data_IF_573318355231
#
_entry.id   IF_573318355231
#
_cell.length_a   1.000
_cell.length_b   1.000
_cell.length_c   1.000
_cell.angle_alpha   90.00
_cell.angle_beta   90.00
_cell.angle_gamma   90.00
#
_symmetry.space_group_name_H-M   'P 1'
#
loop_
_entity.id
_entity.type
_entity.pdbx_description
1 polymer ?
#
# COMPACT_ATOMS: atom_id res chain seq x y z
N UNK A 1 -28.73 -23.19 -15.25
CA UNK A 1 -27.49 -22.95 -13.73
C UNK A 1 -27.77 -22.89 -12.86
N UNK A 2 -27.38 -23.84 -11.84
CA UNK A 2 -28.10 -23.90 -10.76
C UNK A 2 -27.51 -22.49 -9.30
N UNK A 3 -28.29 -22.68 -8.43
CA UNK A 3 -27.61 -21.49 -7.17
C UNK A 3 -26.09 -21.76 -6.78
N UNK A 4 -26.03 -23.25 -6.96
CA UNK A 4 -24.65 -23.65 -6.46
C UNK A 4 -23.25 -22.82 -7.36
N UNK A 5 -23.54 -23.10 -9.01
CA UNK A 5 -22.92 -22.41 -10.00
C UNK A 5 -22.45 -20.72 -9.74
N UNK A 6 -23.68 -20.33 -8.92
CA UNK A 6 -23.33 -19.04 -9.24
C UNK A 6 -23.04 -18.47 -7.86
N UNK A 7 -22.65 -18.91 -7.32
CA UNK A 7 -22.14 -18.84 -5.72
C UNK A 7 -20.58 -19.45 -5.70
N UNK A 8 -20.23 -20.12 -6.44
CA UNK A 8 -18.91 -20.38 -6.81
C UNK A 8 -18.11 -19.90 -7.61
N UNK A 9 -19.04 -19.19 -8.69
CA UNK A 9 -18.44 -18.42 -9.85
C UNK A 9 -18.45 -16.57 -8.78
N UNK A 10 -19.21 -16.83 -8.17
CA UNK A 10 -18.82 -15.43 -7.40
C UNK A 10 -17.40 -14.98 -6.23
N UNK A 11 -17.39 -15.93 -5.83
CA UNK A 11 -16.45 -16.53 -4.36
C UNK A 11 -15.16 -16.90 -5.57
N UNK A 12 -15.36 -17.39 -7.26
CA UNK A 12 -14.29 -17.41 -7.86
C UNK A 12 -13.80 -16.01 -8.04
N UNK A 13 -14.91 -14.85 -8.58
CA UNK A 13 -14.07 -13.79 -8.87
C UNK A 13 -13.79 -12.74 -8.02
N UNK A 14 -14.46 -12.98 -6.92
CA UNK A 14 -13.90 -12.29 -5.61
C UNK A 14 -12.52 -12.24 -5.24
N UNK A 15 -11.98 -13.36 -5.43
CA UNK A 15 -10.44 -14.53 -4.62
C UNK A 15 -9.91 -13.73 -6.44
N UNK A 16 -10.21 -13.48 -7.41
CA UNK A 16 -9.36 -12.88 -8.86
C UNK A 16 -9.31 -11.32 -8.18
N UNK A 17 -10.26 -10.69 -8.06
CA UNK A 17 -9.84 -9.62 -7.58
C UNK A 17 -9.11 -8.91 -6.37
N UNK A 18 -9.37 -9.56 -5.48
CA UNK A 18 -8.31 -9.49 -4.55
C UNK A 18 -6.92 -9.59 -4.40
N UNK A 19 -6.68 -10.67 -5.51
CA UNK A 19 -5.24 -11.13 -5.86
C UNK A 19 -4.66 -9.95 -6.74
N UNK A 20 -5.85 -9.63 -7.55
CA UNK A 20 -4.97 -8.68 -8.44
C UNK A 20 -5.12 -7.19 -7.86
N UNK A 21 -5.53 -7.06 -7.14
CA UNK A 21 -5.73 -5.45 -6.28
C UNK A 21 -4.57 -5.50 -5.41
N UNK A 22 -4.68 -6.58 -4.60
CA UNK A 22 -3.03 -6.90 -3.94
C UNK A 22 -1.66 -7.29 -4.99
N UNK A 23 -1.72 -7.50 -6.49
CA UNK A 23 -0.47 -7.60 -7.10
C UNK A 23 -0.36 -6.36 -7.51
N UNK A 24 -1.48 -5.34 -8.14
CA UNK A 24 -1.08 -4.18 -8.26
C UNK A 24 -0.84 -3.41 -7.47
N UNK A 25 -1.44 -2.84 -5.98
CA UNK A 25 -0.25 -2.30 -5.07
C UNK A 25 1.00 -2.74 -4.73
N UNK A 26 1.05 -3.70 -4.65
CA UNK A 26 2.74 -4.33 -4.52
C UNK A 26 3.77 -3.93 -5.83
N UNK A 27 2.93 -4.02 -6.74
CA UNK A 27 3.62 -3.71 -7.84
C UNK A 27 3.66 -2.01 -7.85
N UNK A 28 3.03 -1.24 -7.71
CA UNK A 28 3.09 -0.04 -7.47
C UNK A 28 3.73 0.44 -6.14
N UNK A 29 3.91 -0.19 -5.40
CA UNK A 29 5.30 0.19 -4.03
C UNK A 29 6.33 -0.22 -4.73
N UNK A 30 6.49 -0.99 -5.34
CA UNK A 30 7.98 -1.40 -6.01
C UNK A 30 8.39 -0.22 -6.81
N UNK A 31 7.05 0.11 -8.25
CA UNK A 31 7.50 1.48 -9.06
C UNK A 31 7.70 2.41 -8.24
N UNK A 32 7.20 3.23 -7.24
CA UNK A 32 7.81 4.05 -6.57
C UNK A 32 8.85 4.35 -6.38
N UNK A 33 9.50 3.87 -5.60
CA UNK A 33 11.29 4.46 -5.54
C UNK A 33 12.06 3.53 -6.41
N UNK A 34 11.89 2.88 -7.46
CA UNK A 34 12.68 2.62 -8.16
C UNK A 34 12.76 3.26 -9.40
N UNK A 35 11.73 4.10 -9.68
CA UNK A 35 11.28 5.11 -10.68
C UNK A 35 11.77 6.28 -9.89
N UNK A 36 11.94 7.02 -9.23
CA UNK A 36 11.72 8.08 -8.43
C UNK A 36 13.49 8.74 -8.87
N UNK A 37 13.47 9.81 -8.99
CA UNK A 37 14.83 10.65 -8.83
C UNK A 37 15.36 10.49 -7.96
N UNK A 38 16.35 9.85 -7.07
CA UNK A 38 17.05 10.70 -5.92
C UNK A 38 18.30 11.56 -6.67
N UNK A 39 18.44 12.51 -5.55
CA UNK A 39 19.88 13.57 -5.66
C UNK A 39 21.25 12.72 -5.26
N UNK A 40 21.93 12.37 -6.20
CA UNK A 40 23.47 11.61 -5.44
C UNK A 40 23.79 11.73 -4.49
N UNK A 41 24.80 10.61 -3.87
CA UNK A 41 25.39 10.83 -2.75
C UNK A 41 24.52 10.77 -1.34
N UNK A 42 23.29 10.79 -1.51
CA UNK A 42 22.55 10.89 -0.43
C UNK A 42 22.57 12.88 -0.21
N UNK A 43 22.66 13.38 -0.60
CA UNK A 43 22.08 14.13 -0.62
C UNK A 43 20.74 14.67 -0.99
N UNK A 44 19.99 15.94 -0.28
CA UNK A 44 18.37 16.07 -0.11
C UNK A 44 18.31 16.51 -1.86
N UNK A 45 16.95 15.65 -2.19
CA UNK A 45 16.19 16.47 -3.46
C UNK A 45 16.57 17.43 -3.39
N UNK A 46 16.30 17.99 -5.34
CA UNK A 46 16.68 19.44 -5.29
C UNK A 46 16.01 19.92 -6.85
N UNK A 47 15.90 20.82 -7.12
CA UNK A 47 15.22 21.13 -8.37
C UNK A 47 15.61 20.31 -9.55
N UNK A 48 16.25 19.79 -9.77
CA UNK A 48 16.62 18.40 -10.49
C UNK A 48 15.82 17.44 -10.75
N UNK A 49 15.61 16.77 -9.37
CA UNK A 49 15.26 15.64 -8.97
C UNK A 49 13.79 15.84 -9.00
N UNK A 50 12.84 17.46 -8.72
CA UNK A 50 11.21 17.57 -8.85
C UNK A 50 11.24 17.90 -10.07
N UNK A 51 12.02 18.69 -10.80
CA UNK A 51 11.72 18.99 -12.42
C UNK A 51 11.57 17.99 -13.46
N UNK A 52 11.92 16.76 -12.53
CA UNK A 52 12.07 15.13 -13.37
C UNK A 52 10.64 14.78 -13.64
N UNK A 53 10.15 14.44 -14.86
CA UNK A 53 8.54 13.86 -15.16
C UNK A 53 8.44 12.14 -14.10
N UNK A 54 9.90 12.04 -14.16
CA UNK A 54 9.99 10.61 -13.05
C UNK A 54 9.55 10.56 -11.70
N UNK A 55 9.45 11.97 -11.70
CA UNK A 55 9.09 12.53 -9.80
C UNK A 55 7.29 12.41 -9.77
N UNK A 56 6.89 12.90 -10.69
CA UNK A 56 5.26 12.72 -10.89
C UNK A 56 4.90 10.92 -11.11
N UNK A 57 5.44 10.25 -12.03
CA UNK A 57 5.28 8.81 -11.98
C UNK A 57 5.51 8.11 -10.94
N UNK A 58 6.55 8.23 -9.87
CA UNK A 58 6.89 8.01 -8.89
C UNK A 58 5.57 7.97 -7.92
N UNK A 59 5.60 9.47 -7.61
CA UNK A 59 4.48 9.53 -6.59
C UNK A 59 3.09 9.40 -6.88
N UNK A 60 3.21 9.18 -8.33
CA UNK A 60 1.52 8.70 -8.64
C UNK A 60 1.40 7.00 -8.31
N UNK A 61 2.41 6.54 -8.51
CA UNK A 61 2.75 5.04 -7.90
C UNK A 61 2.45 4.80 -6.49
N UNK A 62 2.99 5.60 -6.17
CA UNK A 62 2.83 5.60 -4.55
C UNK A 62 1.16 5.82 -4.16
N UNK A 63 0.41 6.85 -4.50
CA UNK A 63 -1.17 7.44 -4.37
C UNK A 63 -1.84 5.97 -4.85
N UNK A 64 -1.62 5.29 -6.41
CA UNK A 64 -2.43 4.56 -6.85
C UNK A 64 -1.82 3.07 -5.90
N UNK A 65 -1.09 2.78 -5.51
CA UNK A 65 -0.73 1.81 -4.51
C UNK A 65 -1.58 1.23 -3.62
N UNK A 66 -1.12 3.28 -2.28
CA UNK A 66 -2.26 3.24 -1.00
C UNK A 66 -3.57 2.80 -1.71
N UNK A 67 -4.11 3.44 -2.46
CA UNK A 67 -5.58 3.64 -3.02
C UNK A 67 -5.83 1.98 -3.48
N UNK A 68 -5.16 1.09 -4.49
CA UNK A 68 -5.10 -0.42 -4.65
C UNK A 68 -4.88 -0.83 -3.26
N UNK A 69 -4.10 -0.81 -2.68
CA UNK A 69 -4.11 -1.44 -0.90
C UNK A 69 -5.57 -1.18 -0.42
N UNK A 70 -6.28 -0.32 -0.22
CA UNK A 70 -6.98 0.10 0.43
C UNK A 70 -8.03 -0.88 -0.04
N UNK A 71 -8.38 -1.02 -1.17
CA UNK A 71 -9.31 -1.89 -2.60
C UNK A 71 -8.82 -3.08 -2.02
N UNK A 72 -7.91 -3.52 -2.11
CA UNK A 72 -7.27 -5.11 -1.81
C UNK A 72 -7.96 -5.49 -0.25
N UNK A 73 -7.71 -4.70 0.61
CA UNK A 73 -8.55 -4.65 1.78
C UNK A 73 -10.00 -5.14 2.09
N UNK A 74 -11.15 -4.50 0.77
CA UNK A 74 -11.95 -4.18 1.30
C UNK A 74 -12.45 -5.72 0.33
N UNK A 75 -11.73 -6.08 -0.82
CA UNK A 75 -11.59 -7.41 -1.11
C UNK A 75 -11.61 -8.67 -0.36
N UNK A 76 -10.61 -8.59 0.65
CA UNK A 76 -9.96 -9.27 1.88
C UNK A 76 -11.34 -9.41 2.68
N UNK A 77 -11.91 -8.15 3.15
CA UNK A 77 -12.92 -8.26 4.49
C UNK A 77 -13.85 -9.45 3.80
N UNK A 78 -14.66 -9.04 2.80
CA UNK A 78 -15.54 -9.83 2.01
C UNK A 78 -14.96 -11.35 2.16
N UNK A 79 -13.89 -11.38 1.62
CA UNK A 79 -13.64 -13.10 1.39
C UNK A 79 -13.21 -13.96 2.75
N UNK A 80 -13.34 -12.98 3.81
CA UNK A 80 -13.11 -13.24 5.28
C UNK A 80 -14.38 -13.34 6.09
N UNK A 81 -15.27 -12.46 5.60
CA UNK A 81 -16.76 -12.89 6.16
C UNK A 81 -17.28 -14.15 7.00
N UNK A 82 -17.50 -14.02 8.20
CA UNK A 82 -17.85 -15.50 8.97
C UNK A 82 -17.24 -16.57 9.21
N UNK A 83 -15.47 -16.10 9.14
CA UNK A 83 -14.36 -16.21 9.67
C UNK A 83 -14.25 -15.81 11.03
N UNK A 84 -13.13 -16.26 11.42
CA UNK A 84 -12.18 -16.13 12.62
C UNK A 84 -11.45 -15.05 12.65
N UNK A 85 -11.28 -14.51 11.22
CA UNK A 85 -10.81 -12.97 11.19
C UNK A 85 -11.44 -11.66 10.83
N UNK A 86 -13.30 -11.70 10.83
CA UNK A 86 -14.09 -10.97 10.33
C UNK A 86 -13.85 -9.70 10.97
N UNK A 87 -13.47 -9.80 12.57
CA UNK A 87 -13.62 -8.45 12.84
C UNK A 87 -12.38 -7.44 12.67
N UNK A 88 -10.91 -7.91 12.70
CA UNK A 88 -9.88 -7.85 12.30
C UNK A 88 -9.64 -7.34 10.76
N UNK A 89 -10.66 -7.61 9.72
CA UNK A 89 -10.50 -7.25 8.25
C UNK A 89 -11.49 -5.92 8.12
N UNK A 90 -12.30 -5.98 9.08
CA UNK A 90 -13.07 -4.73 9.16
C UNK A 90 -12.38 -3.60 9.71
N UNK A 91 -11.18 -3.88 11.08
CA UNK A 91 -10.74 -2.65 11.43
C UNK A 91 -9.37 -2.74 10.28
N UNK A 92 -9.22 -3.45 9.87
CA UNK A 92 -7.54 -3.54 8.62
C UNK A 92 -8.54 -2.50 6.94
N UNK A 93 -9.35 -2.52 7.22
CA UNK A 93 -10.09 -1.29 5.80
C UNK A 93 -10.34 -0.37 6.45
N UNK A 94 -11.18 0.13 7.77
CA UNK A 94 -11.42 0.93 8.32
C UNK A 94 -10.24 2.19 8.77
N UNK A 95 -8.91 1.36 9.31
CA UNK A 95 -7.74 1.96 10.18
C UNK A 95 -7.02 2.60 8.42
N UNK A 96 -7.20 1.76 7.36
CA UNK A 96 -6.10 1.49 6.02
C UNK A 96 -6.84 2.71 5.16
N UNK A 97 -7.96 2.82 5.11
CA UNK A 97 -8.93 3.97 4.78
C UNK A 97 -8.58 5.10 5.25
N UNK A 98 -8.70 5.51 6.40
CA UNK A 98 -9.04 6.61 7.08
C UNK A 98 -7.44 7.14 7.06
N UNK A 99 -6.16 5.83 6.99
CA UNK A 99 -4.38 6.06 6.77
C UNK A 99 -4.69 6.81 5.56
N UNK A 100 -4.98 6.41 4.42
CA UNK A 100 -4.69 6.66 3.11
C UNK A 100 -5.21 8.27 2.84
N UNK A 101 -6.78 8.14 3.30
CA UNK A 101 -7.37 9.54 2.97
C UNK A 101 -6.26 10.31 4.03
N UNK A 102 -5.78 10.54 5.00
CA UNK A 102 -4.89 11.16 5.56
C UNK A 102 -3.27 11.51 4.94
N UNK A 103 -3.14 10.80 4.44
CA UNK A 103 -1.59 10.30 3.65
C UNK A 103 -1.24 11.06 2.38
N UNK A 104 -2.59 10.79 1.74
CA UNK A 104 -2.73 11.50 0.21
C UNK A 104 -2.50 12.56 0.07
N UNK A 105 -3.27 13.86 0.82
CA UNK A 105 -2.93 15.04 0.58
C UNK A 105 -1.34 15.39 0.56
N UNK A 106 -0.88 14.68 1.30
CA UNK A 106 0.78 14.92 1.65
C UNK A 106 1.95 14.31 0.14
N UNK A 107 0.98 13.44 -0.38
CA UNK A 107 1.67 13.09 -1.15
C UNK A 107 0.80 13.48 -2.82
N UNK A 108 -0.10 14.65 -2.83
CA UNK A 108 -0.67 15.40 -3.63
C UNK A 108 0.43 16.67 -3.57
N UNK A 109 0.78 17.06 -2.50
CA UNK A 109 1.39 18.01 -2.18
C UNK A 109 3.25 17.84 -2.76
N UNK A 110 3.20 16.89 -2.77
CA UNK A 110 4.56 16.94 -3.01
C UNK A 110 4.78 16.30 -4.23
N UNK A 111 3.61 15.21 -4.54
CA UNK A 111 3.33 15.37 -6.32
C UNK A 111 3.67 16.50 -7.52
N UNK A 112 2.38 17.41 -7.01
CA UNK A 112 2.47 18.34 -7.97
C UNK A 112 3.18 19.86 -7.53
N UNK A 113 2.79 20.13 -6.44
CA UNK A 113 3.73 21.48 -5.98
C UNK A 113 4.88 21.39 -6.18
N UNK A 114 5.99 20.17 -5.67
CA UNK A 114 7.55 20.34 -5.88
C UNK A 114 7.41 20.02 -7.29
N UNK A 115 7.36 19.44 -8.07
CA UNK A 115 7.60 19.07 -9.82
C UNK A 115 7.26 20.65 -9.96
N UNK A 116 6.09 21.46 -9.99
CA UNK A 116 6.06 22.81 -10.09
C UNK A 116 7.49 23.88 -9.43
N UNK A 117 7.94 23.64 -8.42
CA UNK A 117 8.87 24.09 -7.87
C UNK A 117 9.94 23.90 -9.04
N UNK A 118 10.16 22.56 -9.41
CA UNK A 118 11.67 22.35 -9.52
C UNK A 118 11.58 23.22 -11.16
N UNK A 119 10.21 23.20 -11.54
CA UNK A 119 10.04 23.93 -13.39
C UNK A 119 9.58 25.70 -13.13
N UNK A 120 10.46 26.16 -12.05
CA UNK A 120 9.56 27.23 -11.60
C UNK A 120 11.04 28.34 -11.94
N UNK A 121 11.86 28.45 -12.31
CA UNK A 121 13.32 28.79 -12.60
C UNK A 121 13.92 29.70 -11.40
N UNK A 122 13.11 29.49 -10.11
CA UNK A 122 14.49 29.99 -8.82
C UNK A 122 15.31 29.29 -9.15
N UNK A 123 16.21 30.04 -7.87
CA UNK A 123 17.49 29.38 -7.47
C UNK A 123 17.16 28.09 -6.52
N UNK A 124 18.24 27.44 -6.52
CA UNK A 124 18.49 26.52 -5.23
C UNK A 124 18.10 26.20 -4.09
N UNK A 125 18.43 27.34 -3.46
CA UNK A 125 18.17 27.44 -2.09
C UNK A 125 16.48 27.76 -2.23
N UNK A 126 16.04 29.06 -2.83
CA UNK A 126 14.50 29.42 -2.33
C UNK A 126 13.55 27.78 -3.23
N UNK A 127 13.64 26.57 -3.93
CA UNK A 127 13.52 25.76 -4.15
C UNK A 127 13.65 24.81 -3.10
N UNK A 128 14.43 24.47 -2.67
CA UNK A 128 14.47 23.66 -1.50
C UNK A 128 14.22 23.86 -0.45
N UNK A 129 14.36 25.64 -0.30
CA UNK A 129 13.53 25.83 1.17
C UNK A 129 11.81 25.40 1.02
N UNK A 130 11.37 25.73 0.01
CA UNK A 130 10.02 26.19 -0.05
C UNK A 130 9.63 24.50 -0.33
N UNK A 131 10.41 23.31 -0.71
CA UNK A 131 10.08 22.32 -0.77
C UNK A 131 10.00 21.55 1.02
N UNK A 132 11.13 22.14 1.48
CA UNK A 132 10.98 21.63 2.98
C UNK A 132 9.68 22.18 3.51
N UNK A 133 9.11 23.69 3.15
CA UNK A 133 7.95 24.46 3.88
C UNK A 133 6.79 23.74 3.42
N UNK A 134 6.47 23.05 2.14
CA UNK A 134 5.36 21.77 2.04
C UNK A 134 5.69 20.72 2.74
N UNK A 135 7.22 20.21 2.79
CA UNK A 135 7.10 19.17 3.63
C UNK A 135 6.89 18.82 4.92
N UNK A 136 7.44 20.06 6.20
CA UNK A 136 7.91 19.81 7.31
C UNK A 136 7.16 20.68 8.12
N UNK A 137 5.90 21.54 7.33
CA UNK A 137 5.47 22.28 8.43
C UNK A 137 4.29 20.87 9.35
N UNK A 138 3.89 21.67 10.72
CA UNK A 138 3.26 21.21 11.77
C UNK A 138 2.44 20.05 11.21
N UNK A 139 1.40 20.34 10.45
CA UNK A 139 0.01 19.87 10.01
C UNK A 139 0.44 19.03 9.05
N UNK A 140 0.81 18.95 8.16
CA UNK A 140 1.16 18.33 6.54
C UNK A 140 2.12 17.39 7.53
N UNK A 141 3.12 17.24 8.41
CA UNK A 141 3.93 15.93 8.77
C UNK A 141 3.15 15.45 10.02
N UNK A 142 2.59 15.76 10.59
CA UNK A 142 1.50 14.88 11.66
C UNK A 142 0.40 14.25 11.00
N UNK A 143 -0.17 15.07 9.95
CA UNK A 143 -1.31 14.37 9.17
C UNK A 143 -0.73 13.35 8.48
N UNK A 144 0.52 13.33 7.91
CA UNK A 144 0.81 12.25 7.02
C UNK A 144 1.58 11.28 8.18
N UNK A 145 2.21 11.69 9.21
CA UNK A 145 2.93 10.19 10.11
C UNK A 145 1.52 9.28 10.49
N UNK A 146 0.75 10.04 10.81
CA UNK A 146 -0.43 9.64 11.74
C UNK A 146 -1.35 8.55 10.52
N UNK A 147 -1.40 9.30 9.11
CA UNK A 147 -2.41 8.70 8.09
C UNK A 147 -1.31 7.06 7.85
N UNK A 148 0.00 7.01 7.89
CA UNK A 148 1.09 6.02 7.66
C UNK A 148 0.80 5.16 9.12
N UNK A 149 1.25 5.47 10.43
CA UNK A 149 0.81 4.22 11.41
C UNK A 149 -0.88 4.06 11.35
N UNK A 150 -1.60 4.69 10.65
CA UNK A 150 -3.35 4.01 10.45
C UNK A 150 -3.39 3.10 9.50
N UNK A 151 -2.32 3.43 8.37
CA UNK A 151 -2.10 2.27 7.13
C UNK A 151 -0.87 1.11 7.87
N UNK A 152 -0.12 1.21 8.96
CA UNK A 152 0.65 0.38 9.34
C UNK A 152 -0.43 -0.34 10.67
N UNK A 153 -1.41 0.10 11.02
CA UNK A 153 -2.31 -0.39 11.87
C UNK A 153 -3.18 -1.43 11.07
N UNK A 154 -3.69 -0.85 10.09
CA UNK A 154 -4.65 -1.69 8.78
C UNK A 154 -3.75 -2.95 8.41
N UNK A 155 -2.83 -2.73 7.72
CA UNK A 155 -1.92 -3.68 7.51
C UNK A 155 -1.89 -5.52 8.06
N UNK A 156 -1.48 -4.70 9.83
CA UNK A 156 -1.16 -5.37 10.97
C UNK A 156 -2.10 -6.32 10.83
N UNK A 157 -3.86 -5.47 11.47
CA UNK A 157 -4.83 -5.82 10.95
C UNK A 157 -5.28 -6.68 10.45
N UNK A 158 -4.71 -6.53 8.76
CA UNK A 158 -5.31 -7.73 7.83
C UNK A 158 -4.34 -8.97 8.49
N UNK A 159 -2.81 -8.70 8.73
CA UNK A 159 -2.40 -10.20 9.02
C UNK A 159 -2.58 -10.93 10.08
N UNK A 160 -3.08 -10.31 10.84
CA UNK A 160 -4.44 -11.32 12.39
C UNK A 160 -5.44 -11.28 11.41
N UNK A 161 -6.04 -10.73 10.57
CA UNK A 161 -7.25 -11.44 10.28
C UNK A 161 -6.90 -12.67 9.04
N UNK A 162 -5.71 -12.56 8.44
CA UNK A 162 -5.58 -13.92 7.69
C UNK A 162 -5.13 -15.03 8.75
N UNK A 163 -4.50 -14.91 9.77
CA UNK A 163 -3.95 -15.72 10.70
C UNK A 163 -5.17 -16.50 11.31
N UNK A 164 -5.87 -15.73 11.67
CA UNK A 164 -7.53 -15.99 12.23
C UNK A 164 -8.37 -16.66 11.43
N UNK A 165 -8.52 -16.58 10.07
CA UNK A 165 -9.14 -16.97 8.65
C UNK A 165 -9.45 -18.53 9.17
N UNK A 166 -8.06 -18.96 8.93
CA UNK A 166 -7.61 -20.40 8.71
C UNK A 166 -7.85 -20.69 7.31
N UNK A 167 -8.31 -19.59 6.30
CA UNK A 167 -8.18 -20.15 4.70
C UNK A 167 -7.05 -19.71 3.93
N UNK A 168 -6.03 -19.27 4.66
CA UNK A 168 -4.60 -19.05 4.16
C UNK A 168 -3.76 -19.69 5.32
N UNK A 169 -2.58 -19.84 4.91
CA UNK A 169 -1.50 -19.41 5.49
C UNK A 169 -1.20 -18.69 6.88
N UNK A 170 -0.79 -18.97 8.08
CA UNK A 170 -1.12 -18.09 9.42
C UNK A 170 -0.27 -16.81 9.23
N UNK A 171 1.08 -17.29 8.71
CA UNK A 171 2.24 -16.08 8.35
C UNK A 171 1.75 -15.63 7.02
N UNK A 172 1.28 -15.63 5.82
CA UNK A 172 1.35 -15.12 4.82
C UNK A 172 1.02 -13.22 4.91
N UNK A 173 -0.05 -12.76 5.86
CA UNK A 173 0.21 -11.50 6.22
C UNK A 173 1.21 -11.07 6.58
N UNK A 174 2.12 -11.34 7.15
CA UNK A 174 3.32 -10.92 8.00
C UNK A 174 3.92 -10.01 6.96
N UNK A 175 4.85 -10.26 6.21
CA UNK A 175 5.79 -9.57 5.38
C UNK A 175 5.23 -8.29 4.96
N UNK A 176 4.09 -8.68 4.24
CA UNK A 176 3.01 -7.52 4.41
C UNK A 176 3.17 -6.36 5.64
N UNK A 177 2.52 -6.97 6.63
CA UNK A 177 2.33 -5.79 7.73
C UNK A 177 3.94 -5.42 8.07
N UNK A 178 4.70 -5.62 8.23
CA UNK A 178 6.46 -5.79 8.36
C UNK A 178 6.81 -4.69 7.28
N UNK A 179 6.48 -4.83 5.92
CA UNK A 179 6.58 -3.97 5.47
C UNK A 179 5.95 -2.05 5.56
N UNK A 180 4.89 -2.32 5.71
CA UNK A 180 4.08 -1.21 6.28
C UNK A 180 4.17 -0.36 7.32
N UNK A 181 4.65 -1.36 8.21
CA UNK A 181 5.28 -0.59 9.74
C UNK A 181 6.44 0.03 9.61
N UNK A 182 7.25 -0.62 8.01
CA UNK A 182 8.15 -0.27 8.19
C UNK A 182 8.59 1.46 7.48
N UNK A 183 7.30 1.73 6.55
CA UNK A 183 6.98 2.77 5.90
C UNK A 183 7.78 4.35 6.68
N UNK A 184 7.35 4.62 7.79
CA UNK A 184 8.52 5.31 8.62
C UNK A 184 9.62 5.90 8.52
N UNK A 185 10.15 4.76 8.50
CA UNK A 185 11.33 4.36 9.03
C UNK A 185 12.49 4.34 7.70
N UNK A 186 12.00 3.98 6.66
CA UNK A 186 12.86 3.94 5.21
C UNK A 186 12.96 5.58 4.87
N UNK A 187 12.23 6.52 5.16
CA UNK A 187 12.36 7.69 5.09
C UNK A 187 13.64 8.04 5.20
N UNK A 188 14.50 7.33 6.65
CA UNK A 188 15.76 7.73 7.31
C UNK A 188 16.75 7.38 6.55
N UNK A 189 16.24 6.69 5.69
CA UNK A 189 18.00 5.88 4.64
C UNK A 189 17.80 6.27 3.05
N UNK A 190 19.12 5.81 3.03
CA UNK A 190 19.11 5.49 1.36
C UNK A 190 18.40 5.16 0.82
N UNK A 191 18.83 5.68 -0.69
CA UNK A 191 17.82 4.71 -1.94
C UNK A 191 17.81 3.63 -2.19
N UNK A 192 18.46 2.68 -1.98
CA UNK A 192 19.12 1.34 -1.92
C UNK A 192 18.21 0.93 -0.98
N UNK A 193 17.76 0.93 0.86
CA UNK A 193 17.07 0.44 0.94
C UNK A 193 15.71 0.94 1.02
N UNK A 194 15.28 2.50 0.51
CA UNK A 194 13.90 2.87 0.18
C UNK A 194 13.16 1.65 -1.45
N UNK A 195 14.50 0.92 -1.61
CA UNK A 195 13.57 0.49 -2.98
C UNK A 195 13.89 -1.09 -2.48
N UNK A 196 14.35 -1.71 -1.09
CA UNK A 196 14.42 -2.40 -0.49
C UNK A 196 12.86 -2.53 -0.17
N UNK A 197 12.62 -1.21 0.34
CA UNK A 197 11.14 -1.41 1.38
C UNK A 197 10.14 -1.37 0.62
N UNK A 198 10.23 -0.91 -0.47
CA UNK A 198 9.21 -1.09 -1.44
C UNK A 198 9.23 -2.88 -2.07
N UNK A 199 10.28 -3.36 -2.25
CA UNK A 199 10.26 -4.42 -2.99
C UNK A 199 9.91 -5.84 -1.73
N UNK A 200 10.05 -5.22 -0.17
CA UNK A 200 9.62 -6.15 0.59
C UNK A 200 7.89 -5.48 0.92
N UNK A 201 7.62 -4.80 0.61
CA UNK A 201 5.76 -4.53 0.32
C UNK A 201 5.30 -5.15 -0.77
N UNK A 202 6.28 -4.88 -1.89
CA UNK A 202 5.61 -5.84 -3.00
C UNK A 202 5.17 -7.40 -3.27
N UNK A 203 6.51 -8.00 -2.21
CA UNK A 203 7.23 -9.05 -1.73
C UNK A 203 5.38 -9.72 -1.04
N UNK A 204 5.50 -8.67 0.65
CA UNK A 204 3.91 -9.24 1.08
C UNK A 204 2.57 -9.26 0.82
N UNK A 205 2.36 -8.52 -0.31
CA UNK A 205 1.39 -8.48 -1.37
C UNK A 205 1.44 -9.38 -2.12
N UNK A 206 2.38 -9.82 -2.95
CA UNK A 206 2.64 -11.13 -3.75
C UNK A 206 1.85 -12.41 -3.03
N UNK A 207 2.61 -12.48 -1.66
CA UNK A 207 2.49 -13.50 -0.55
C UNK A 207 0.74 -13.97 -0.55
N UNK A 208 0.21 -12.90 -0.10
CA UNK A 208 -1.03 -12.62 0.11
C UNK A 208 -2.00 -13.03 -1.15
N UNK A 209 -1.60 -12.39 -2.20
CA UNK A 209 -2.28 -12.54 -3.30
C UNK A 209 -2.63 -14.24 -3.99
N UNK A 210 -1.04 -14.72 -3.85
CA UNK A 210 -0.88 -16.05 -4.10
C UNK A 210 -1.33 -17.09 -3.21
N UNK A 211 -1.84 -16.70 -1.80
CA UNK A 211 -2.45 -17.38 -0.83
C UNK A 211 -3.88 -17.32 -1.10
N UNK A 212 -4.63 -15.87 -1.53
CA UNK A 212 -5.87 -16.07 -2.15
C UNK A 212 -6.20 -17.00 -3.28
N UNK A 213 -5.66 -17.01 -4.33
CA UNK A 213 -5.70 -17.84 -5.52
C UNK A 213 -5.81 -19.25 -5.08
N UNK A 214 -4.61 -19.90 -3.87
CA UNK A 214 -4.91 -20.89 -3.66
C UNK A 214 -5.81 -21.45 -2.89
N UNK A 215 -6.51 -20.57 -2.14
CA UNK A 215 -7.34 -21.11 -1.12
C UNK A 215 -8.66 -21.72 -1.57
N UNK A 216 -8.86 -23.05 -0.99
CA UNK A 216 -10.05 -23.69 -1.20
C UNK A 216 -11.24 -23.32 -0.16
N UNK A 217 -12.15 -23.37 -1.33
CA UNK A 217 -13.67 -23.42 -0.36
C UNK A 217 -13.90 -24.46 0.33
N UNK A 218 -14.25 -24.42 1.28
CA UNK A 218 -14.34 -25.56 2.22
C UNK A 218 -15.65 -26.94 1.02
N UNK A 219 -14.84 -27.43 0.74
CA UNK A 219 -15.58 -28.56 0.06
C UNK A 219 -16.84 -29.14 1.14
N UNK A 220 -18.23 -28.61 0.56
CA UNK A 220 -19.30 -29.38 1.33
C UNK A 220 -19.23 -30.61 0.58
N UNK A 221 -18.03 -31.14 2.49
CA UNK A 221 -19.02 -33.05 2.14
C UNK A 221 -20.21 -33.06 2.86
N UNK A 222 -21.03 -33.52 1.07
CA UNK A 222 -22.10 -33.69 0.92
C UNK A 222 -21.90 -35.06 0.04
N UNK A 223 -21.63 -36.28 0.17
CA UNK A 223 -21.83 -37.30 0.66
C UNK A 223 -21.77 -38.19 1.35
N UNK A 224 -22.97 -39.19 1.56
CA UNK A 224 -23.08 -40.13 1.63
C UNK A 224 -22.76 -40.84 3.76
N UNK A 225 -23.56 -40.34 4.36
CA UNK A 225 -24.11 -41.86 4.95
C UNK A 225 -25.10 -41.79 5.95
#
# INVERSE_FOLDING_TARGET
MAVSDRIESRTGVARICAAALFALAGVLFVVYPVVRPYAAGGAPDGRAEFASPWWLVAHLAAVGGFIAFGLALVALSGLLNGTGGERAAVVAVAASWIGTGLTLPYYGAETFALHALGGSGLDEGAVTTLAESVRMGAAQATLFAAGLLLVAVGASAAAVAVARSRLLAGWAGIPMAVGFALFIPQFYVDAPLRIGHGVLIGFGCAVVALGVLRSQSPRSTMTGA
#
